data_IF_528319618379
#
_entry.id   IF_528319618379
#
_cell.length_a   1.000
_cell.length_b   1.000
_cell.length_c   1.000
_cell.angle_alpha   90.00
_cell.angle_beta   90.00
_cell.angle_gamma   90.00
#
_symmetry.space_group_name_H-M   'P 1'
#
loop_
_entity.id
_entity.type
_entity.pdbx_description
1 polymer ?
#
# COMPACT_ATOMS: atom_id res chain seq x y z
N UNK A 1 25.26 -55.30 9.67
CA UNK A 1 25.07 -53.76 9.53
C UNK A 1 24.72 -53.54 8.37
N UNK A 2 23.74 -53.00 7.63
CA UNK A 2 23.29 -51.98 7.97
C UNK A 2 21.25 -52.02 7.13
N UNK A 3 20.71 -52.65 7.52
CA UNK A 3 19.03 -52.56 7.19
C UNK A 3 18.93 -51.82 6.07
N UNK A 4 18.58 -52.55 5.05
CA UNK A 4 17.28 -51.93 4.15
C UNK A 4 15.99 -51.35 4.74
N UNK A 5 15.66 -50.40 5.39
CA UNK A 5 14.66 -49.86 5.58
C UNK A 5 12.95 -49.57 4.44
N UNK A 6 12.81 -50.94 4.56
CA UNK A 6 11.36 -51.16 4.30
C UNK A 6 10.40 -50.05 4.93
N UNK A 7 10.06 -49.08 4.17
CA UNK A 7 8.95 -48.16 4.64
C UNK A 7 7.35 -48.64 4.62
N UNK A 8 6.83 -48.93 6.00
CA UNK A 8 5.37 -49.48 5.53
C UNK A 8 5.09 -48.46 5.22
N UNK A 9 4.32 -48.72 4.18
CA UNK A 9 3.14 -47.65 3.05
C UNK A 9 2.64 -47.23 4.29
N UNK A 10 2.47 -45.88 4.55
CA UNK A 10 1.70 -44.90 5.30
C UNK A 10 -0.06 -45.66 4.99
N UNK A 11 -0.32 -46.42 5.97
CA UNK A 11 -2.04 -46.53 6.23
C UNK A 11 -2.67 -45.34 6.18
N UNK A 12 -3.66 -45.50 4.94
CA UNK A 12 -3.95 -44.30 4.48
C UNK A 12 -5.11 -44.38 5.52
N UNK A 13 -5.27 -43.67 6.38
CA UNK A 13 -5.87 -42.87 7.31
C UNK A 13 -7.12 -42.60 6.70
N UNK A 14 -8.36 -43.52 6.40
CA UNK A 14 -9.70 -43.09 5.90
C UNK A 14 -9.72 -41.86 6.79
N UNK A 15 -9.94 -40.68 6.11
CA UNK A 15 -10.63 -39.86 7.08
C UNK A 15 -11.97 -39.80 7.20
N UNK A 16 -12.11 -39.89 8.88
CA UNK A 16 -13.71 -40.20 9.04
C UNK A 16 -14.60 -39.02 8.86
N UNK A 17 -15.60 -39.07 8.50
CA UNK A 17 -16.56 -38.37 8.07
C UNK A 17 -17.14 -38.31 8.55
N UNK A 18 -16.72 -36.58 9.46
CA UNK A 18 -17.39 -36.64 10.35
C UNK A 18 -18.73 -35.64 9.87
N UNK A 19 -20.03 -36.31 9.94
CA UNK A 19 -21.04 -36.27 9.71
C UNK A 19 -22.11 -35.18 10.48
N UNK A 20 -21.84 -34.19 9.81
CA UNK A 20 -22.50 -33.29 10.39
C UNK A 20 -23.69 -32.88 10.57
N UNK A 21 -23.95 -32.97 12.06
CA UNK A 21 -25.56 -33.01 12.43
C UNK A 21 -26.60 -31.52 11.71
N UNK A 22 -27.12 -31.72 10.71
CA UNK A 22 -27.98 -30.66 10.13
C UNK A 22 -29.21 -30.92 10.61
N UNK A 23 -29.37 -30.02 11.45
CA UNK A 23 -31.02 -29.41 12.29
C UNK A 23 -31.88 -29.41 10.77
N UNK A 24 -32.67 -30.56 10.91
CA UNK A 24 -33.86 -30.31 9.49
C UNK A 24 -34.63 -28.96 9.43
N UNK A 25 -34.67 -28.48 10.93
CA UNK A 25 -35.34 -26.79 10.56
C UNK A 25 -34.28 -25.81 10.04
N UNK A 26 -33.08 -26.03 9.37
CA UNK A 26 -32.65 -25.28 8.41
C UNK A 26 -32.48 -25.45 6.79
N UNK A 27 -32.96 -24.98 6.17
CA UNK A 27 -33.22 -24.92 4.48
C UNK A 27 -31.85 -23.91 3.57
N UNK A 28 -31.38 -24.26 3.18
CA UNK A 28 -30.75 -23.52 2.30
C UNK A 28 -31.86 -22.62 1.19
N UNK A 29 -31.77 -21.12 1.80
CA UNK A 29 -32.67 -20.52 0.80
C UNK A 29 -31.54 -19.42 -0.22
N UNK A 30 -30.68 -20.22 -1.40
CA UNK A 30 -30.27 -19.47 -2.21
C UNK A 30 -30.74 -18.59 -3.26
N UNK A 31 -30.16 -17.10 -3.00
CA UNK A 31 -30.53 -15.96 -3.74
C UNK A 31 -30.37 -15.90 -5.67
N UNK A 32 -31.11 -16.00 -6.45
CA UNK A 32 -30.78 -15.70 -7.79
C UNK A 32 -30.29 -13.96 -7.89
N UNK A 33 -28.99 -13.71 -8.47
CA UNK A 33 -28.61 -12.01 -8.43
C UNK A 33 -28.53 -11.71 -9.86
N UNK A 34 -29.56 -12.54 -10.74
CA UNK A 34 -29.15 -12.59 -11.75
C UNK A 34 -30.22 -10.82 -12.59
N UNK A 35 -30.09 -10.64 -14.07
CA UNK A 35 -30.59 -9.94 -14.25
C UNK A 35 -32.34 -10.06 -14.32
N UNK A 36 -33.11 -8.91 -13.40
CA UNK A 36 -34.71 -9.25 -12.92
C UNK A 36 -35.20 -9.92 -12.21
N UNK A 37 -34.05 -10.63 -11.34
CA UNK A 37 -34.10 -11.84 -10.33
C UNK A 37 -35.09 -11.13 -9.00
N UNK A 38 -33.43 -11.29 -7.76
CA UNK A 38 -33.41 -11.30 -6.86
C UNK A 38 -32.64 -9.63 -6.58
N UNK A 39 -33.25 -9.02 -5.69
CA UNK A 39 -32.35 -7.48 -5.23
C UNK A 39 -30.74 -8.03 -5.14
N UNK A 40 -30.42 -7.32 -5.92
CA UNK A 40 -28.91 -7.10 -5.97
C UNK A 40 -27.81 -7.06 -4.43
N UNK A 41 -27.09 -7.53 -4.12
CA UNK A 41 -26.39 -6.97 -2.93
C UNK A 41 -25.62 -6.14 -3.27
N UNK A 42 -25.52 -5.23 -1.92
CA UNK A 42 -24.54 -3.86 -1.49
C UNK A 42 -23.11 -4.40 -2.80
N UNK A 43 -22.73 -3.35 -3.78
CA UNK A 43 -21.55 -4.00 -3.99
C UNK A 43 -20.45 -2.72 -4.15
N UNK A 44 -19.64 -2.65 -4.17
CA UNK A 44 -18.14 -1.48 -4.33
C UNK A 44 -18.54 -0.49 -5.87
N UNK A 45 -19.49 0.35 -5.17
CA UNK A 45 -19.56 1.55 -6.07
C UNK A 45 -18.63 2.26 -6.34
N UNK A 46 -17.35 2.47 -5.77
CA UNK A 46 -16.25 3.24 -6.26
C UNK A 46 -16.32 4.00 -7.66
N UNK A 47 -16.14 2.84 -8.38
CA UNK A 47 -16.06 3.47 -10.05
C UNK A 47 -17.13 4.55 -10.31
N UNK A 48 -18.34 3.78 -9.47
CA UNK A 48 -19.36 4.83 -10.76
C UNK A 48 -20.26 5.59 -9.34
N UNK A 49 -19.98 5.97 -8.42
CA UNK A 49 -19.94 7.32 -7.76
C UNK A 49 -19.74 8.33 -8.62
N UNK A 50 -20.34 9.34 -7.94
CA UNK A 50 -20.42 10.71 -8.59
C UNK A 50 -19.60 11.07 -7.98
N UNK A 51 -18.43 11.10 -8.04
CA UNK A 51 -17.07 11.80 -7.14
C UNK A 51 -17.53 13.46 -7.04
N UNK A 52 -16.67 13.91 -6.05
CA UNK A 52 -16.51 15.20 -5.46
C UNK A 52 -16.13 16.10 -6.79
N UNK A 53 -16.29 17.37 -6.61
CA UNK A 53 -15.90 17.98 -8.20
C UNK A 53 -13.84 18.19 -8.27
N UNK A 54 -13.63 18.24 -6.97
CA UNK A 54 -12.36 18.39 -7.20
C UNK A 54 -11.12 17.08 -7.51
N UNK A 55 -12.03 15.94 -6.92
CA UNK A 55 -11.17 15.02 -7.12
C UNK A 55 -11.75 14.02 -8.94
N UNK A 56 -12.38 14.52 -9.32
CA UNK A 56 -13.09 14.54 -10.72
C UNK A 56 -12.13 15.62 -12.27
N UNK A 57 -11.48 16.85 -11.39
CA UNK A 57 -10.66 17.83 -11.78
C UNK A 57 -9.51 17.16 -11.55
N UNK A 58 -8.75 16.53 -10.60
CA UNK A 58 -7.67 16.08 -10.37
C UNK A 58 -7.22 15.19 -11.34
N UNK A 59 -8.18 14.07 -11.85
CA UNK A 59 -8.22 12.63 -12.33
C UNK A 59 -8.03 13.40 -13.63
N UNK A 60 -8.86 14.00 -14.15
CA UNK A 60 -9.04 14.42 -15.49
C UNK A 60 -7.55 15.16 -15.98
N UNK A 61 -7.27 16.28 -15.10
CA UNK A 61 -5.91 16.60 -15.45
C UNK A 61 -4.53 15.50 -15.40
N UNK A 62 -4.72 14.63 -15.07
CA UNK A 62 -3.80 13.21 -14.71
C UNK A 62 -3.83 12.80 -16.06
N UNK A 63 -5.28 12.44 -16.16
CA UNK A 63 -5.30 11.80 -17.81
C UNK A 63 -5.29 12.67 -18.73
N UNK A 64 -5.48 13.87 -18.87
CA UNK A 64 -4.98 14.72 -20.23
C UNK A 64 -3.69 14.94 -20.05
N UNK A 65 -2.71 15.07 -19.34
CA UNK A 65 -0.95 15.23 -18.88
C UNK A 65 -0.59 14.27 -19.97
N UNK A 66 -0.71 12.68 -19.66
CA UNK A 66 -0.70 11.48 -20.42
C UNK A 66 -1.31 11.52 -21.63
N UNK A 67 -2.30 12.30 -22.12
CA UNK A 67 -2.88 11.90 -23.82
C UNK A 67 -2.20 12.80 -24.60
N UNK A 68 -1.96 14.06 -24.26
CA UNK A 68 -1.62 15.12 -24.58
C UNK A 68 -0.08 14.96 -24.97
N UNK A 69 0.64 15.49 -26.23
CA UNK A 69 2.30 15.29 -26.09
C UNK A 69 2.73 16.46 -25.34
N UNK A 70 4.11 16.05 -24.07
CA UNK A 70 4.18 16.80 -23.33
C UNK A 70 5.46 17.19 -23.86
N UNK A 71 6.09 18.20 -23.90
CA UNK A 71 7.48 18.97 -24.20
C UNK A 71 8.53 18.56 -23.33
N UNK A 72 9.78 18.14 -23.75
CA UNK A 72 10.82 17.54 -23.83
C UNK A 72 11.34 17.94 -22.55
N UNK A 73 11.11 19.81 -22.15
CA UNK A 73 11.68 20.40 -21.11
C UNK A 73 10.56 20.22 -19.36
N UNK A 74 9.59 19.74 -19.57
CA UNK A 74 8.82 19.53 -18.83
C UNK A 74 8.54 18.07 -18.34
N UNK A 75 9.13 16.83 -19.71
CA UNK A 75 8.61 15.79 -19.57
C UNK A 75 10.18 15.03 -18.87
N UNK A 76 11.25 16.00 -18.44
CA UNK A 76 12.54 15.86 -17.57
C UNK A 76 11.80 15.33 -16.20
N UNK A 77 11.25 15.81 -16.13
CA UNK A 77 10.36 15.88 -14.24
C UNK A 77 9.48 14.55 -14.11
N UNK A 78 9.46 13.95 -15.41
CA UNK A 78 8.69 12.82 -15.22
C UNK A 78 9.50 11.56 -15.02
N UNK A 79 10.85 11.82 -15.74
CA UNK A 79 12.15 10.90 -15.19
C UNK A 79 12.29 10.87 -13.96
N UNK A 80 12.44 10.23 -13.03
CA UNK A 80 12.76 10.72 -11.63
C UNK A 80 14.11 9.76 -11.48
N UNK A 81 15.24 10.14 -10.50
CA UNK A 81 16.58 8.68 -9.97
C UNK A 81 15.54 7.30 -9.52
N UNK A 82 16.16 6.61 -9.48
CA UNK A 82 16.11 4.93 -8.80
C UNK A 82 15.90 5.04 -7.75
N UNK A 83 15.77 4.14 -7.13
CA UNK A 83 14.69 4.14 -5.83
C UNK A 83 16.07 4.66 -5.16
N UNK A 84 17.31 3.33 -5.43
CA UNK A 84 18.10 2.43 -4.55
C UNK A 84 18.97 4.15 -4.20
N UNK A 85 19.23 4.96 -5.41
CA UNK A 85 20.55 5.82 -5.38
C UNK A 85 19.46 6.81 -4.50
N UNK A 86 18.21 6.90 -4.61
CA UNK A 86 17.68 8.10 -4.19
C UNK A 86 17.51 7.81 -2.27
N UNK A 87 17.44 6.86 -2.23
CA UNK A 87 17.69 6.71 -0.72
C UNK A 87 19.14 7.11 -0.18
N UNK A 88 20.08 6.34 -0.99
CA UNK A 88 21.20 7.00 -0.47
C UNK A 88 21.51 8.63 -0.75
N UNK A 89 21.02 9.35 -1.37
CA UNK A 89 21.18 10.63 -1.32
C UNK A 89 20.38 11.11 -0.21
N UNK A 90 18.99 10.75 0.17
CA UNK A 90 18.70 10.93 1.15
C UNK A 90 19.22 10.96 2.86
N UNK A 91 20.18 9.98 2.92
CA UNK A 91 20.86 9.55 4.31
C UNK A 91 21.83 10.90 4.15
N UNK A 92 22.62 11.19 2.98
CA UNK A 92 23.59 12.10 2.92
C UNK A 92 22.89 13.40 3.12
N UNK A 93 22.11 13.81 2.94
CA UNK A 93 20.82 15.21 3.19
C UNK A 93 20.72 15.24 4.16
N UNK A 94 20.19 14.18 5.04
CA UNK A 94 19.56 14.13 6.81
C UNK A 94 21.16 14.60 7.24
N UNK A 95 22.26 14.08 7.21
CA UNK A 95 24.02 14.31 8.39
C UNK A 95 23.98 15.32 7.90
N UNK A 96 23.72 16.23 6.61
CA UNK A 96 23.81 17.82 6.50
C UNK A 96 22.60 18.50 6.24
N UNK A 97 21.68 18.26 7.13
CA UNK A 97 20.63 18.96 7.52
C UNK A 97 21.21 20.33 8.13
N UNK A 98 20.07 21.59 7.98
CA UNK A 98 20.81 23.33 8.23
C UNK A 98 19.88 22.55 9.91
N UNK A 99 20.56 24.28 10.57
CA UNK A 99 20.23 24.06 11.54
C UNK A 99 19.03 24.13 12.31
N UNK A 100 18.25 23.72 13.21
CA UNK A 100 17.05 24.04 13.69
C UNK A 100 17.11 25.90 14.44
N UNK A 101 15.88 26.69 14.48
CA UNK A 101 15.65 27.72 15.03
C UNK A 101 16.22 27.51 16.04
N UNK A 102 15.79 26.20 17.33
CA UNK A 102 16.62 26.27 18.31
C UNK A 102 18.35 26.07 18.54
N UNK A 103 18.46 25.22 17.69
CA UNK A 103 20.01 25.12 17.67
C UNK A 103 20.42 26.37 17.64
N UNK A 104 20.15 27.03 16.63
CA UNK A 104 20.20 28.76 15.80
C UNK A 104 20.66 29.37 17.79
N UNK A 105 19.37 29.04 17.92
CA UNK A 105 19.51 30.32 19.72
C UNK A 105 20.74 29.95 20.09
N UNK A 106 20.63 28.45 20.60
CA UNK A 106 22.10 28.05 21.63
C UNK A 106 23.33 28.25 21.12
N UNK A 107 23.42 28.15 19.83
CA UNK A 107 24.75 28.38 18.80
C UNK A 107 25.23 30.21 18.72
N UNK A 108 23.99 30.62 19.00
CA UNK A 108 24.20 32.35 19.53
C UNK A 108 24.68 32.91 20.88
N UNK A 109 23.57 32.16 21.78
CA UNK A 109 23.84 32.31 23.28
C UNK A 109 25.28 31.61 23.41
N UNK A 110 25.86 30.34 23.38
CA UNK A 110 27.24 29.65 24.06
C UNK A 110 28.81 30.55 23.59
N UNK A 111 28.14 30.99 21.96
CA UNK A 111 29.06 32.25 21.02
C UNK A 111 28.92 33.24 21.99
N UNK A 112 27.70 33.85 22.48
CA UNK A 112 27.73 35.05 23.28
C UNK A 112 28.50 35.10 24.20
N UNK A 113 28.05 34.09 24.88
CA UNK A 113 28.85 33.33 26.43
C UNK A 113 30.29 33.62 26.85
N UNK A 114 30.92 33.09 25.78
CA UNK A 114 32.13 32.75 25.06
C UNK A 114 33.19 33.56 24.54
N UNK A 115 32.55 34.62 23.76
CA UNK A 115 32.78 36.16 23.64
C UNK A 115 33.17 37.15 25.21
N UNK A 116 31.89 36.90 25.70
CA UNK A 116 31.87 37.93 27.36
C UNK A 116 33.00 37.73 28.15
N UNK A 117 33.34 36.01 28.05
CA UNK A 117 34.22 35.85 29.30
C UNK A 117 35.56 35.52 28.70
N UNK A 118 35.81 35.76 27.18
CA UNK A 118 37.15 36.19 26.83
C UNK A 118 37.70 37.53 26.54
#
# INVERSE_FOLDING_TARGET
LLLLSFRPSSLVEKKVEVKKVVNPLFEKRSRNFGIGQDIQPSRDLSRFVKWPKYVRIQRQKAVLQKRLKVPPPINQFTQALDKPTAVQLFKILEKYRPETKLEKKKRLKDRAETKAAK
#
